data_IF_229409604727
#
_entry.id   IF_229409604727
#
_cell.length_a   1.000
_cell.length_b   1.000
_cell.length_c   1.000
_cell.angle_alpha   90.00
_cell.angle_beta   90.00
_cell.angle_gamma   90.00
#
_symmetry.space_group_name_H-M   'P 1'
#
loop_
_entity.id
_entity.type
_entity.pdbx_description
1 polymer ?
#
# COMPACT_ATOMS: atom_id res chain seq x y z
N UNK A 1 27.93 -6.11 -20.62
CA UNK A 1 26.25 -6.15 -21.17
C UNK A 1 25.91 -4.91 -20.24
N UNK A 2 25.21 -3.86 -21.01
CA UNK A 2 24.11 -2.93 -20.06
C UNK A 2 22.93 -3.38 -20.21
N UNK A 3 22.52 -3.75 -19.15
CA UNK A 3 20.93 -4.08 -19.22
C UNK A 3 20.39 -2.63 -19.18
N UNK A 4 19.21 -3.11 -20.08
CA UNK A 4 18.56 -1.85 -21.01
C UNK A 4 17.43 -0.85 -19.53
N UNK A 5 17.29 0.00 -19.53
CA UNK A 5 16.46 0.74 -18.55
C UNK A 5 15.42 0.26 -18.55
N UNK A 6 14.29 -0.22 -19.39
CA UNK A 6 13.31 -1.42 -19.15
C UNK A 6 13.21 -2.65 -18.40
N UNK A 7 14.38 -2.68 -18.25
CA UNK A 7 14.59 -4.40 -17.77
C UNK A 7 15.03 -3.77 -16.29
N UNK A 8 15.51 -2.92 -16.39
CA UNK A 8 15.68 -2.89 -14.98
C UNK A 8 15.06 -2.03 -13.95
N UNK A 9 14.65 -0.97 -14.52
CA UNK A 9 12.57 -0.58 -13.89
C UNK A 9 11.28 -1.73 -14.07
N UNK A 10 11.78 -2.87 -14.65
CA UNK A 10 10.69 -4.12 -14.16
C UNK A 10 11.60 -4.80 -12.72
N UNK A 11 12.71 -5.07 -12.66
CA UNK A 11 13.90 -5.93 -11.81
C UNK A 11 13.51 -4.80 -10.53
N UNK A 12 13.62 -3.89 -10.86
CA UNK A 12 13.42 -2.37 -9.46
C UNK A 12 12.03 -2.88 -8.97
N UNK A 13 11.11 -2.97 -9.86
CA UNK A 13 9.49 -3.37 -8.87
C UNK A 13 9.54 -4.60 -8.96
N UNK A 14 10.56 -5.64 -9.08
CA UNK A 14 9.98 -6.95 -9.11
C UNK A 14 10.72 -7.21 -7.30
N UNK A 15 12.19 -6.92 -7.64
CA UNK A 15 12.85 -6.50 -6.39
C UNK A 15 12.14 -5.29 -4.98
N UNK A 16 11.40 -4.99 -5.32
CA UNK A 16 10.78 -3.66 -4.18
C UNK A 16 9.49 -4.54 -3.70
N UNK A 17 8.69 -5.64 -4.33
CA UNK A 17 8.06 -6.33 -4.06
C UNK A 17 8.06 -7.61 -2.96
N UNK A 18 9.20 -7.98 -3.34
CA UNK A 18 10.28 -9.48 -2.65
C UNK A 18 10.55 -8.39 -1.06
N UNK A 19 11.10 -7.55 -1.27
CA UNK A 19 11.77 -6.65 -0.20
C UNK A 19 10.52 -6.41 0.62
N UNK A 20 9.53 -5.78 0.14
CA UNK A 20 7.81 -6.01 1.12
C UNK A 20 7.97 -7.10 1.76
N UNK A 21 8.49 -8.19 0.80
CA UNK A 21 7.73 -9.31 1.78
C UNK A 21 8.58 -10.22 2.78
N UNK A 22 10.23 -10.27 2.58
CA UNK A 22 11.30 -10.42 3.52
C UNK A 22 10.91 -9.28 4.73
N UNK A 23 10.70 -8.05 4.04
CA UNK A 23 10.54 -7.09 5.93
C UNK A 23 8.99 -7.69 6.48
N UNK A 24 8.23 -8.39 5.99
CA UNK A 24 7.29 -8.93 6.64
C UNK A 24 7.78 -10.14 7.23
N UNK A 25 8.47 -10.58 7.12
CA UNK A 25 8.95 -12.43 7.50
C UNK A 25 10.49 -11.67 8.66
N UNK A 26 10.68 -10.51 9.06
CA UNK A 26 11.97 -10.39 10.11
C UNK A 26 10.59 -10.37 11.15
N UNK A 27 11.72 -10.68 12.42
CA UNK A 27 11.19 -10.42 13.46
C UNK A 27 10.95 -9.61 14.37
N UNK A 28 9.76 -8.63 14.21
CA UNK A 28 9.95 -7.63 14.78
C UNK A 28 8.54 -7.46 15.54
N UNK A 29 8.15 -6.74 16.42
CA UNK A 29 6.86 -6.28 17.21
C UNK A 29 5.80 -6.57 16.80
N UNK A 30 5.30 -5.46 15.55
CA UNK A 30 4.43 -5.84 14.80
C UNK A 30 3.94 -7.52 13.83
N UNK A 31 5.15 -7.53 13.79
CA UNK A 31 5.12 -9.56 12.99
C UNK A 31 4.66 -10.38 13.27
N UNK A 32 4.76 -9.98 14.69
CA UNK A 32 4.63 -11.11 15.92
C UNK A 32 2.98 -11.34 16.46
N UNK A 33 2.27 -10.20 15.71
CA UNK A 33 0.91 -10.30 16.44
C UNK A 33 0.07 -10.96 15.07
N UNK A 34 -1.24 -11.18 15.98
CA UNK A 34 -2.06 -11.73 14.86
C UNK A 34 -2.71 -10.55 13.86
N UNK A 35 -2.31 -10.96 12.79
CA UNK A 35 -2.71 -9.93 11.59
C UNK A 35 -4.61 -9.38 11.67
N UNK A 36 -5.57 -10.02 12.42
CA UNK A 36 -6.92 -9.68 12.36
C UNK A 36 -6.83 -8.46 13.99
N UNK A 37 -6.13 -8.85 15.14
CA UNK A 37 -5.56 -7.83 15.70
C UNK A 37 -5.23 -6.50 15.61
N UNK A 38 -4.28 -6.94 14.56
CA UNK A 38 -3.50 -5.29 13.72
C UNK A 38 -4.25 -4.67 13.10
N UNK A 39 -5.32 -5.57 12.18
CA UNK A 39 -5.66 -4.94 11.43
C UNK A 39 -7.28 -4.37 11.77
N UNK A 40 -7.46 -4.67 12.85
CA UNK A 40 -8.47 -4.43 13.90
C UNK A 40 -7.88 -2.66 14.54
N UNK A 41 -6.51 -2.59 14.75
CA UNK A 41 -6.06 -1.19 15.72
C UNK A 41 -5.98 -0.45 14.68
N UNK A 42 -5.18 -0.90 13.44
CA UNK A 42 -5.06 0.06 12.35
C UNK A 42 -6.45 0.69 11.90
N UNK A 43 -7.33 0.13 11.81
CA UNK A 43 -8.89 0.92 11.37
C UNK A 43 -8.92 1.93 12.54
N UNK A 44 -9.31 0.68 14.02
CA UNK A 44 -9.51 1.60 14.94
C UNK A 44 -8.62 3.31 15.20
N UNK A 45 -7.28 3.18 14.86
CA UNK A 45 -6.66 4.32 14.73
C UNK A 45 -7.35 5.15 13.47
N UNK A 46 -7.17 5.02 12.46
CA UNK A 46 -7.92 5.66 11.83
C UNK A 46 -8.65 6.32 11.13
N UNK A 47 -10.38 5.69 12.09
CA UNK A 47 -11.41 6.04 12.68
C UNK A 47 -11.28 7.48 14.01
N UNK A 48 -10.56 6.61 15.14
CA UNK A 48 -10.43 7.76 15.91
C UNK A 48 -9.60 9.08 15.62
N UNK A 49 -8.26 8.94 14.36
CA UNK A 49 -8.18 10.61 14.05
C UNK A 49 -9.11 11.02 13.32
N UNK A 50 -10.38 10.37 12.77
CA UNK A 50 -11.70 11.39 12.51
C UNK A 50 -12.34 12.33 13.84
N UNK A 51 -12.31 11.75 14.62
CA UNK A 51 -13.17 12.61 16.02
C UNK A 51 -12.20 13.63 16.22
N UNK A 52 -10.68 13.63 16.04
CA UNK A 52 -9.53 14.56 16.52
C UNK A 52 -10.00 15.91 15.77
N UNK A 53 -10.05 17.04 16.17
CA UNK A 53 -10.34 18.11 15.60
C UNK A 53 -8.91 19.50 15.95
N UNK A 54 -8.49 19.18 17.31
CA UNK A 54 -7.24 20.24 17.28
C UNK A 54 -5.73 19.38 17.24
N UNK A 55 -4.75 19.98 15.82
CA UNK A 55 -4.03 19.83 15.39
C UNK A 55 -2.56 19.79 16.49
N UNK A 56 -2.78 19.62 18.16
CA UNK A 56 -1.34 19.34 18.70
C UNK A 56 -1.89 18.31 19.11
N UNK A 57 -3.45 17.81 19.45
CA UNK A 57 -3.44 16.39 19.59
C UNK A 57 -3.24 15.36 18.59
N UNK A 58 -3.72 15.96 16.89
CA UNK A 58 -2.94 15.07 15.73
C UNK A 58 -1.93 14.89 15.74
N UNK A 59 -1.00 16.21 16.00
CA UNK A 59 0.23 15.67 16.15
C UNK A 59 1.25 14.86 17.04
N UNK A 60 0.49 15.11 18.20
CA UNK A 60 1.22 13.87 19.35
C UNK A 60 0.86 12.57 18.72
N UNK A 61 -0.30 12.52 18.01
CA UNK A 61 -1.07 11.07 17.70
C UNK A 61 -0.27 10.62 16.20
N UNK A 62 0.49 11.66 15.51
CA UNK A 62 1.28 10.85 15.00
C UNK A 62 2.89 10.29 15.06
N UNK A 63 3.18 10.99 16.37
CA UNK A 63 4.17 9.79 17.01
C UNK A 63 4.23 8.26 17.17
N UNK A 64 2.62 8.08 17.05
CA UNK A 64 2.54 6.41 17.22
C UNK A 64 2.80 5.49 16.02
N UNK A 65 2.58 6.11 14.91
CA UNK A 65 2.91 5.35 13.76
C UNK A 65 4.33 5.43 13.35
N UNK A 66 5.14 6.23 13.63
CA UNK A 66 6.44 6.54 13.84
C UNK A 66 7.33 5.06 14.75
N UNK A 67 6.65 5.69 15.98
CA UNK A 67 7.45 4.65 17.01
C UNK A 67 6.61 3.02 17.12
N UNK A 68 5.73 2.74 16.13
CA UNK A 68 5.32 1.88 15.67
C UNK A 68 6.14 1.09 15.06
N UNK A 69 7.06 1.95 13.71
CA UNK A 69 7.70 1.76 12.64
C UNK A 69 9.04 1.20 13.40
N UNK A 70 9.53 2.00 14.19
CA UNK A 70 11.01 1.98 15.01
C UNK A 70 10.89 0.33 15.82
N UNK A 71 9.68 0.11 16.20
CA UNK A 71 9.27 -0.84 17.16
C UNK A 71 9.45 -2.38 16.31
N UNK A 72 9.17 -2.19 15.24
CA UNK A 72 8.86 -2.90 13.98
C UNK A 72 10.25 -3.35 13.13
N UNK A 73 11.34 -2.96 13.44
CA UNK A 73 12.51 -2.68 12.59
C UNK A 73 12.02 -2.28 11.13
N UNK A 74 11.41 -1.63 10.75
CA UNK A 74 11.51 -1.34 9.45
C UNK A 74 11.81 0.00 8.73
N UNK A 75 12.87 0.09 8.21
CA UNK A 75 14.01 1.43 7.98
C UNK A 75 12.94 2.30 7.87
N UNK A 76 13.27 3.31 8.78
CA UNK A 76 12.51 4.55 8.56
C UNK A 76 12.52 5.84 7.66
N UNK A 77 13.96 5.22 6.67
CA UNK A 77 14.10 6.18 4.97
C UNK A 77 13.11 5.58 4.30
N UNK A 78 12.95 4.49 4.05
CA UNK A 78 11.87 3.82 3.36
C UNK A 78 10.68 4.21 3.52
N UNK A 79 10.22 4.15 4.72
CA UNK A 79 8.92 4.36 5.47
C UNK A 79 8.75 5.59 5.23
N UNK A 80 9.33 6.48 5.58
CA UNK A 80 9.07 7.92 5.62
C UNK A 80 8.88 8.16 4.03
N UNK A 81 9.90 8.23 3.16
CA UNK A 81 10.00 8.09 1.63
C UNK A 81 8.54 7.93 0.66
N UNK A 82 7.95 6.45 1.41
CA UNK A 82 6.97 6.02 0.93
C UNK A 82 5.66 6.58 1.18
N UNK A 83 5.61 7.42 2.82
CA UNK A 83 4.64 7.59 3.35
C UNK A 83 4.31 9.48 2.87
N UNK A 84 5.58 9.97 2.65
CA UNK A 84 5.87 11.03 2.36
C UNK A 84 4.70 11.92 1.11
N UNK A 85 4.83 10.73 0.09
CA UNK A 85 4.52 11.34 -1.69
C UNK A 85 2.70 11.51 -1.43
N UNK A 86 1.80 10.98 -0.75
CA UNK A 86 0.44 10.65 -0.41
C UNK A 86 0.01 12.19 -0.20
N UNK A 87 0.79 12.45 1.01
CA UNK A 87 -0.08 13.76 1.72
C UNK A 87 0.60 15.47 0.81
N UNK A 88 2.10 15.09 0.60
CA UNK A 88 1.39 16.20 -0.55
C UNK A 88 1.00 16.15 -1.90
N UNK A 89 0.76 15.50 -2.17
CA UNK A 89 -0.61 15.58 -2.92
C UNK A 89 -1.57 16.03 -2.41
N UNK A 90 -2.18 15.50 -1.69
CA UNK A 90 -3.31 15.99 -0.69
C UNK A 90 -2.85 17.58 -0.13
N UNK A 91 -2.05 17.99 0.18
CA UNK A 91 -1.38 18.83 0.64
C UNK A 91 -2.20 20.03 -0.58
N UNK A 92 -1.78 19.25 -1.64
CA UNK A 92 -2.18 20.74 -3.27
C UNK A 92 -3.33 20.43 -3.81
N UNK A 93 -4.11 19.05 -3.44
CA UNK A 93 -5.96 19.17 -3.29
C UNK A 93 -6.41 19.91 -2.54
N UNK A 94 -5.72 20.54 -0.86
CA UNK A 94 -6.38 21.20 0.13
C UNK A 94 -5.93 22.60 -0.02
N UNK A 95 -5.37 22.85 -1.13
CA UNK A 95 -4.69 24.91 -1.13
C UNK A 95 -5.95 25.44 -1.25
N UNK A 96 -7.39 24.77 -1.75
CA UNK A 96 -8.29 26.05 -2.06
C UNK A 96 -9.06 25.98 -0.80
N UNK A 97 -8.80 25.21 0.46
CA UNK A 97 -9.47 25.44 2.17
C UNK A 97 -8.83 26.62 1.97
N UNK A 98 -7.45 26.93 1.91
CA UNK A 98 -6.85 27.91 2.46
C UNK A 98 -7.80 29.03 2.53
N UNK A 99 -8.24 29.66 0.95
CA UNK A 99 -9.53 30.91 0.59
C UNK A 99 -10.62 31.17 0.71
N UNK A 100 -11.09 29.21 1.05
CA UNK A 100 -12.18 29.13 0.65
C UNK A 100 -13.29 29.32 2.66
N UNK A 101 -12.21 29.15 3.49
CA UNK A 101 -12.62 29.30 4.76
C UNK A 101 -12.73 30.37 5.09
N UNK A 102 -13.88 30.60 5.87
CA UNK A 102 -14.65 32.00 6.58
C UNK A 102 -13.14 32.50 7.66
N UNK A 103 -12.85 33.23 8.21
CA UNK A 103 -11.82 33.39 9.07
C UNK A 103 -11.41 34.93 9.29
N UNK A 104 -10.25 35.06 10.07
CA UNK A 104 -9.42 36.05 9.95
C UNK A 104 -8.28 36.41 9.12
N UNK A 105 -8.36 37.16 8.20
CA UNK A 105 -7.62 37.17 7.02
C UNK A 105 -6.24 37.60 7.12
N UNK A 106 -4.98 36.88 7.08
CA UNK A 106 -3.67 36.81 7.16
C UNK A 106 -2.76 37.71 6.07
N UNK A 107 -3.47 37.00 5.10
CA UNK A 107 -3.16 37.89 3.89
C UNK A 107 -3.98 38.11 2.67
N UNK A 108 -4.42 39.15 2.13
CA UNK A 108 -5.57 39.66 1.50
C UNK A 108 -4.52 39.85 0.38
N UNK A 109 -4.43 39.37 -1.07
CA UNK A 109 -4.46 39.76 -2.44
C UNK A 109 -5.74 40.02 -3.18
N UNK A 110 -5.24 41.46 -3.50
CA UNK A 110 -6.77 41.57 -4.78
C UNK A 110 -5.94 41.42 -5.91
N UNK A 111 -6.90 39.94 -6.76
CA UNK A 111 -6.47 40.31 -8.12
C UNK A 111 -7.61 40.29 -9.16
N UNK A 112 -8.24 41.93 -8.84
CA UNK A 112 -9.62 42.40 -9.68
C UNK A 112 -10.26 42.11 -9.54
N UNK A 113 -11.29 41.17 -9.78
CA UNK A 113 -12.56 40.30 -9.72
C UNK A 113 -12.43 39.19 -8.35
N UNK A 114 -11.82 38.71 -8.09
CA UNK A 114 -11.45 37.67 -7.35
C UNK A 114 -10.40 38.24 -5.39
N UNK A 115 -11.14 38.53 -4.47
CA UNK A 115 -10.51 38.75 -3.44
C UNK A 115 -10.06 37.77 -2.56
N UNK A 116 -8.73 37.06 -2.96
CA UNK A 116 -8.38 35.62 -2.35
C UNK A 116 -7.73 36.13 -0.70
N UNK A 117 -8.11 36.25 -0.35
CA UNK A 117 -7.82 35.97 1.75
C UNK A 117 -7.66 34.84 1.95
N UNK A 118 -6.01 34.82 2.62
CA UNK A 118 -5.75 33.58 3.25
C UNK A 118 -6.22 34.03 4.89
N UNK A 119 -6.89 33.04 5.16
CA UNK A 119 -7.54 33.03 6.38
C UNK A 119 -7.04 32.33 8.02
N UNK A 120 -6.47 32.48 8.92
CA UNK A 120 -5.88 31.71 9.95
C UNK A 120 -6.79 30.28 10.22
N UNK A 121 -7.55 30.28 9.90
CA UNK A 121 -8.82 29.51 10.23
C UNK A 121 -8.21 28.34 8.91
N UNK A 122 -8.27 28.82 7.83
CA UNK A 122 -7.54 28.28 6.75
C UNK A 122 -6.56 27.62 6.75
N UNK A 123 -5.65 27.94 7.10
CA UNK A 123 -4.03 27.27 7.35
C UNK A 123 -4.31 26.22 8.37
N UNK A 124 -4.54 26.48 9.63
CA UNK A 124 -5.04 25.12 10.46
C UNK A 124 -6.04 24.06 9.81
N UNK A 125 -6.97 24.45 9.20
CA UNK A 125 -7.93 23.32 8.21
C UNK A 125 -7.03 22.45 7.58
N UNK A 126 -6.01 23.24 6.74
CA UNK A 126 -5.09 22.86 5.47
C UNK A 126 -4.09 21.99 6.44
N UNK A 127 -3.50 22.35 7.65
CA UNK A 127 -2.39 21.34 8.53
C UNK A 127 -3.35 19.76 9.01
N UNK A 128 -4.13 20.54 9.42
CA UNK A 128 -5.18 19.42 10.24
C UNK A 128 -5.51 18.10 8.86
N UNK A 129 -5.86 19.00 7.56
CA UNK A 129 -6.12 17.69 6.52
C UNK A 129 -4.85 17.13 6.39
N UNK A 130 -3.71 17.43 6.21
CA UNK A 130 -2.52 17.00 5.23
C UNK A 130 -1.92 16.26 6.74
N UNK A 131 -1.46 16.36 8.13
CA UNK A 131 -1.46 16.03 9.11
C UNK A 131 -2.35 14.61 9.06
N UNK A 132 -3.00 14.29 9.32
CA UNK A 132 -4.69 13.51 9.17
C UNK A 132 -4.38 12.60 7.83
N UNK A 133 -4.38 12.99 6.54
CA UNK A 133 -3.60 12.10 5.68
C UNK A 133 -2.49 11.30 5.66
N UNK A 134 -1.28 12.42 6.18
CA UNK A 134 -0.15 11.61 6.59
C UNK A 134 -0.47 10.16 7.62
N UNK A 135 -1.00 10.36 8.51
CA UNK A 135 -1.18 9.99 9.62
C UNK A 135 -2.07 8.42 9.23
N UNK A 136 -3.24 8.57 8.27
CA UNK A 136 -3.62 7.33 7.82
C UNK A 136 -3.04 6.80 6.73
N UNK A 137 -2.28 7.53 5.97
CA UNK A 137 -1.05 6.73 5.17
C UNK A 137 0.05 5.54 5.63
N UNK A 138 0.38 6.61 6.32
CA UNK A 138 1.52 5.94 7.48
C UNK A 138 0.89 4.66 8.07
N UNK A 139 -0.45 4.68 8.71
CA UNK A 139 -0.80 3.90 9.66
C UNK A 139 -1.22 2.28 8.60
N UNK A 140 -1.92 2.51 7.13
CA UNK A 140 -1.87 1.39 6.38
C UNK A 140 -0.66 1.18 6.00
N UNK A 141 0.23 1.82 6.01
CA UNK A 141 1.62 1.19 4.89
C UNK A 141 2.46 0.59 6.11
N UNK A 142 1.86 0.85 7.84
CA UNK A 142 2.30 -0.34 8.43
C UNK A 142 2.02 -1.66 8.51
N UNK A 143 0.32 -1.84 8.11
CA UNK A 143 0.42 -3.07 8.11
C UNK A 143 0.40 -3.48 6.66
N UNK A 144 0.94 -2.97 5.99
CA UNK A 144 1.08 -3.51 4.93
C UNK A 144 2.76 -3.90 4.77
N UNK A 145 3.83 -2.97 5.59
CA UNK A 145 5.00 -3.59 5.44
C UNK A 145 5.62 -4.32 6.26
N UNK A 146 4.33 -4.53 7.61
CA UNK A 146 4.42 -5.47 9.16
C UNK A 146 3.83 -7.00 8.46
N UNK A 147 2.89 -7.17 7.57
CA UNK A 147 1.45 -8.03 7.29
C UNK A 147 1.99 -8.54 5.77
N UNK A 148 2.49 -9.54 5.88
CA UNK A 148 3.19 -10.63 4.18
C UNK A 148 1.79 -10.87 3.75
N UNK A 149 1.91 -10.88 2.02
CA UNK A 149 0.49 -11.29 1.63
C UNK A 149 -0.22 -12.53 1.73
N UNK A 150 0.62 -13.80 2.18
CA UNK A 150 -0.38 -14.59 2.77
C UNK A 150 -0.95 -14.47 4.57
N UNK A 151 -0.26 -13.19 5.23
CA UNK A 151 -1.09 -13.13 6.02
C UNK A 151 -2.56 -12.29 5.98
N UNK A 152 -2.24 -11.56 4.84
CA UNK A 152 -4.00 -10.82 4.75
C UNK A 152 -4.59 -12.39 3.92
N UNK A 153 -4.46 -12.93 2.87
CA UNK A 153 -5.09 -13.94 2.45
C UNK A 153 -6.13 -14.81 3.73
N UNK A 154 -5.07 -14.58 4.44
CA UNK A 154 -5.93 -15.28 5.93
C UNK A 154 -6.68 -14.44 6.44
N UNK A 155 -6.80 -13.02 6.42
CA UNK A 155 -7.34 -12.26 6.83
C UNK A 155 -8.92 -12.40 6.15
N UNK A 156 -8.56 -12.18 4.85
CA UNK A 156 -9.70 -12.26 3.92
C UNK A 156 -10.88 -13.51 4.18
N UNK A 157 -9.93 -14.72 4.49
CA UNK A 157 -11.01 -15.51 4.78
C UNK A 157 -11.46 -15.97 6.08
N UNK A 158 -11.31 -14.83 6.71
CA UNK A 158 -11.64 -15.35 8.08
C UNK A 158 -12.92 -13.79 8.33
N UNK A 159 -13.19 -12.93 7.36
CA UNK A 159 -13.99 -12.02 6.90
C UNK A 159 -15.11 -12.60 5.99
N UNK A 160 -15.14 -13.70 6.59
CA UNK A 160 -16.28 -14.82 5.61
C UNK A 160 -16.00 -14.47 3.96
N UNK A 161 -14.77 -14.04 3.59
CA UNK A 161 -15.03 -13.77 2.09
C UNK A 161 -15.22 -15.14 1.66
N UNK A 162 -15.88 -15.40 0.04
CA UNK A 162 -16.26 -16.61 -0.48
C UNK A 162 -14.93 -17.38 -1.00
N UNK A 163 -14.68 -18.90 -0.67
CA UNK A 163 -13.33 -19.36 -0.80
C UNK A 163 -12.53 -19.32 -1.99
N UNK A 164 -13.34 -18.91 -2.98
CA UNK A 164 -13.22 -19.03 -4.43
C UNK A 164 -12.77 -17.84 -4.67
N UNK A 165 -12.51 -16.74 -4.09
CA UNK A 165 -12.43 -15.40 -4.31
C UNK A 165 -11.01 -15.31 -4.08
N UNK A 166 -10.70 -15.99 -2.31
CA UNK A 166 -9.35 -16.02 -1.54
C UNK A 166 -8.14 -16.97 -2.71
N UNK A 167 -8.87 -17.90 -3.19
CA UNK A 167 -7.72 -18.61 -4.14
C UNK A 167 -7.74 -18.13 -5.26
N UNK A 168 -8.24 -17.44 -6.10
CA UNK A 168 -8.38 -16.31 -7.07
C UNK A 168 -7.12 -15.65 -6.33
N UNK A 169 -7.26 -14.82 -5.45
CA UNK A 169 -6.04 -13.82 -5.16
C UNK A 169 -4.63 -14.64 -4.45
N UNK A 170 -4.59 -16.02 -3.91
CA UNK A 170 -3.55 -16.82 -3.87
C UNK A 170 -2.80 -16.96 -4.95
N UNK A 171 -3.53 -17.62 -6.12
CA UNK A 171 -3.33 -18.29 -7.77
C UNK A 171 -2.59 -16.80 -8.14
N UNK A 172 -3.14 -15.65 -8.17
CA UNK A 172 -2.82 -14.73 -9.12
C UNK A 172 -1.63 -13.85 -8.52
N UNK A 173 -1.23 -13.79 -6.90
CA UNK A 173 0.48 -13.36 -6.45
C UNK A 173 1.47 -14.41 -6.91
N UNK A 174 0.93 -15.49 -6.63
CA UNK A 174 2.17 -16.65 -6.80
C UNK A 174 2.21 -16.45 -8.74
N UNK A 175 1.55 -16.58 -9.71
CA UNK A 175 2.02 -16.57 -10.96
C UNK A 175 1.97 -15.29 -11.52
N UNK A 176 1.96 -13.99 -10.70
CA UNK A 176 2.35 -13.30 -11.03
C UNK A 176 3.72 -12.52 -11.22
N UNK A 177 4.69 -13.38 -10.10
CA UNK A 177 6.03 -13.55 -9.83
C UNK A 177 6.38 -14.47 -11.60
N UNK A 178 5.96 -15.38 -11.74
CA UNK A 178 5.79 -16.17 -12.98
C UNK A 178 5.99 -15.49 -14.07
N UNK A 179 4.73 -14.49 -14.26
CA UNK A 179 4.91 -14.24 -14.95
C UNK A 179 5.47 -12.80 -15.36
N UNK A 180 6.16 -11.96 -14.50
CA UNK A 180 7.30 -11.07 -14.58
C UNK A 180 8.67 -11.95 -15.41
N UNK A 181 9.15 -12.95 -14.55
CA UNK A 181 10.00 -13.73 -15.15
C UNK A 181 9.83 -14.06 -17.13
N UNK A 182 9.07 -14.21 -17.57
CA UNK A 182 8.40 -14.47 -18.63
C UNK A 182 8.66 -13.06 -19.36
N UNK A 183 7.88 -11.95 -18.61
CA UNK A 183 8.22 -10.49 -19.28
C UNK A 183 9.62 -10.21 -19.90
N UNK A 184 10.10 -10.43 -18.73
CA UNK A 184 12.07 -10.20 -18.69
C UNK A 184 12.70 -11.27 -19.58
N UNK A 185 12.10 -11.95 -19.74
CA UNK A 185 12.65 -13.49 -20.77
C UNK A 185 12.22 -12.62 -22.04
N UNK A 186 11.04 -12.42 -22.40
CA UNK A 186 10.53 -11.38 -23.78
C UNK A 186 11.02 -10.69 -24.22
N UNK A 187 11.08 -10.00 -23.35
CA UNK A 187 12.02 -8.55 -23.51
C UNK A 187 13.61 -8.53 -24.20
N UNK A 188 14.24 -9.17 -23.49
CA UNK A 188 15.68 -9.54 -23.23
C UNK A 188 15.48 -10.17 -25.17
N UNK A 189 14.78 -11.10 -25.55
CA UNK A 189 14.55 -12.05 -26.73
C UNK A 189 14.20 -10.42 -28.08
N UNK A 190 13.24 -9.99 -27.22
CA UNK A 190 13.07 -8.74 -28.53
C UNK A 190 14.18 -7.75 -28.63
N UNK A 191 15.04 -7.29 -27.57
CA UNK A 191 16.61 -6.64 -27.36
C UNK A 191 17.32 -7.13 -28.44
N UNK A 192 17.16 -8.43 -28.33
CA UNK A 192 18.39 -9.18 -28.99
C UNK A 192 18.37 -9.40 -30.86
N UNK A 193 16.86 -8.74 -30.98
CA UNK A 193 16.09 -9.28 -32.04
C UNK A 193 16.48 -7.73 -32.95
N UNK A 194 16.30 -6.25 -32.12
CA UNK A 194 15.91 -4.84 -32.54
C UNK A 194 17.74 -4.34 -32.39
N UNK A 195 17.91 -4.37 -33.75
CA UNK A 195 19.01 -3.31 -33.93
C UNK A 195 19.62 -1.92 -32.90
N UNK A 196 18.40 -1.47 -33.67
CA UNK A 196 18.16 0.42 -33.28
C UNK A 196 17.68 0.75 -32.05
N UNK A 197 18.39 1.17 -31.17
CA UNK A 197 17.75 1.68 -29.57
C UNK A 197 17.40 3.50 -29.96
N UNK A 198 16.45 3.56 -30.95
CA UNK A 198 16.00 5.07 -31.14
C UNK A 198 15.20 5.06 -29.47
N UNK A 199 15.65 6.21 -28.61
CA UNK A 199 14.51 6.67 -27.63
C UNK A 199 13.60 7.23 -27.71
N UNK A 200 13.40 7.77 -28.87
CA UNK A 200 12.15 8.18 -29.17
C UNK A 200 10.46 7.81 -29.53
N UNK A 201 9.61 7.68 -28.68
CA UNK A 201 8.51 6.87 -28.45
C UNK A 201 7.53 7.68 -29.54
N UNK A 202 7.93 6.47 -30.63
CA UNK A 202 7.14 6.76 -32.11
C UNK A 202 5.95 4.95 -31.88
N UNK A 203 5.24 5.50 -33.25
CA UNK A 203 3.69 4.77 -33.15
C UNK A 203 4.28 3.15 -33.47
N UNK A 204 5.71 2.78 -33.59
CA UNK A 204 6.30 1.60 -34.15
C UNK A 204 6.86 1.16 -32.46
N UNK A 205 7.13 1.78 -31.63
CA UNK A 205 7.47 1.42 -30.38
C UNK A 205 6.07 1.04 -29.52
N UNK A 206 4.97 1.49 -29.62
CA UNK A 206 3.72 1.12 -29.82
C UNK A 206 3.01 -0.31 -29.95
N UNK A 207 3.43 -0.54 -31.28
CA UNK A 207 3.23 -1.20 -32.04
C UNK A 207 3.90 -3.02 -31.50
N UNK A 208 5.38 -2.29 -31.33
CA UNK A 208 6.06 -3.54 -30.31
C UNK A 208 5.51 -3.72 -28.98
N UNK A 209 5.38 -2.99 -28.50
CA UNK A 209 4.53 -3.10 -26.76
C UNK A 209 3.62 -3.84 -26.85
N UNK A 210 2.47 -3.29 -28.06
CA UNK A 210 1.37 -4.28 -27.80
C UNK A 210 1.58 -5.69 -28.41
N UNK A 211 2.26 -5.87 -29.06
CA UNK A 211 2.98 -7.46 -29.76
C UNK A 211 3.31 -8.33 -28.31
N UNK A 212 4.18 -7.54 -27.88
CA UNK A 212 5.00 -8.04 -26.74
C UNK A 212 3.51 -8.90 -25.40
N UNK A 213 2.67 -7.17 -25.07
CA UNK A 213 2.04 -8.18 -23.90
C UNK A 213 0.67 -8.77 -24.30
N UNK A 214 0.43 -8.92 -26.23
CA UNK A 214 -0.18 -9.81 -26.88
C UNK A 214 0.11 -11.59 -26.26
N UNK A 215 1.73 -11.79 -26.64
CA UNK A 215 2.35 -12.86 -26.51
C UNK A 215 2.52 -13.37 -24.97
N UNK A 216 2.36 -12.24 -23.77
CA UNK A 216 2.12 -12.21 -22.22
C UNK A 216 1.09 -13.16 -22.48
N UNK A 217 0.01 -12.03 -22.64
CA UNK A 217 -1.07 -12.73 -22.44
C UNK A 217 -1.33 -14.16 -22.77
N UNK A 218 -1.26 -14.73 -24.46
CA UNK A 218 -1.74 -15.38 -24.73
C UNK A 218 -0.61 -17.00 -24.00
N UNK A 219 0.63 -16.58 -23.53
CA UNK A 219 1.20 -17.74 -22.66
C UNK A 219 0.65 -17.47 -21.14
N UNK A 220 0.36 -16.82 -20.64
CA UNK A 220 -0.28 -16.57 -19.40
C UNK A 220 -1.75 -16.97 -19.48
N UNK A 221 -2.62 -17.15 -20.34
CA UNK A 221 -3.87 -17.55 -20.44
C UNK A 221 -3.88 -19.50 -20.93
N UNK A 222 -2.75 -19.91 -21.67
CA UNK A 222 -2.42 -21.47 -21.97
C UNK A 222 -2.15 -21.86 -20.52
N UNK A 223 -1.29 -21.10 -19.68
CA UNK A 223 -0.36 -21.35 -18.52
C UNK A 223 -1.96 -21.62 -17.67
N UNK A 224 -2.92 -20.90 -17.43
CA UNK A 224 -3.94 -20.87 -16.32
C UNK A 224 -5.14 -22.32 -16.87
N UNK A 225 -5.07 -22.26 -18.25
CA UNK A 225 -6.00 -23.28 -18.73
C UNK A 225 -4.49 -25.16 -18.02
N UNK A 226 -3.84 -25.33 -18.30
CA UNK A 226 -2.49 -26.53 -17.80
C UNK A 226 -3.07 -26.34 -16.47
N UNK A 227 -2.34 -24.98 -15.66
CA UNK A 227 -2.62 -25.14 -13.90
C UNK A 227 -4.03 -25.75 -13.58
N UNK A 228 -5.29 -25.44 -14.03
CA UNK A 228 -6.54 -25.54 -13.97
C UNK A 228 -7.07 -27.21 -14.23
N UNK A 229 -5.93 -27.99 -15.20
CA UNK A 229 -6.53 -29.09 -15.35
C UNK A 229 -5.81 -29.81 -14.43
N UNK A 230 -4.50 -29.53 -14.24
CA UNK A 230 -3.48 -29.88 -13.12
C UNK A 230 -4.10 -30.16 -11.60
N UNK A 231 -4.97 -29.01 -11.30
CA UNK A 231 -5.64 -29.10 -10.23
C UNK A 231 -7.05 -29.35 -9.95
N UNK A 232 -7.62 -30.04 -11.19
CA UNK A 232 -9.03 -30.60 -11.22
C UNK A 232 -8.08 -32.39 -11.36
N UNK A 233 -7.32 -32.60 -12.40
CA UNK A 233 -6.79 -33.86 -12.04
C UNK A 233 -6.48 -34.64 -10.87
N UNK A 234 -5.96 -33.92 -9.97
CA UNK A 234 -5.37 -33.74 -8.51
C UNK A 234 -6.69 -33.46 -7.57
N UNK A 235 -7.73 -33.80 -7.68
CA UNK A 235 -9.08 -33.66 -7.01
C UNK A 235 -9.13 -32.39 -6.66
N UNK A 236 -8.28 -31.11 -6.54
CA UNK A 236 -8.67 -29.67 -6.30
C UNK A 236 -10.48 -29.50 -6.13
N UNK A 237 -11.03 -29.40 -4.69
CA UNK A 237 -11.91 -28.63 -4.98
C UNK A 237 -12.42 -27.31 -4.14
N UNK A 238 -13.09 -26.73 -4.39
CA UNK A 238 -12.78 -24.99 -3.86
C UNK A 238 -13.32 -24.89 -2.33
N UNK A 239 -14.47 -25.67 -2.27
CA UNK A 239 -14.71 -26.29 -1.02
C UNK A 239 -14.43 -26.73 -0.02
N UNK A 240 -13.22 -27.72 -0.24
CA UNK A 240 -12.70 -28.59 0.11
C UNK A 240 -11.45 -28.17 0.94
N UNK A 241 -10.89 -26.78 0.41
CA UNK A 241 -9.63 -26.26 1.04
C UNK A 241 -10.33 -26.34 2.73
N UNK A 242 -9.45 -27.00 3.06
CA UNK A 242 -9.22 -26.31 4.77
C UNK A 242 -9.18 -25.57 5.38
N UNK A 243 -10.16 -24.39 5.53
CA UNK A 243 -10.05 -23.15 6.62
C UNK A 243 -8.74 -23.01 7.27
N UNK A 244 -7.83 -22.97 6.68
CA UNK A 244 -6.64 -22.41 7.78
C UNK A 244 -7.09 -21.65 8.99
N UNK A 245 -6.73 -22.70 10.48
CA UNK A 245 -7.12 -22.52 11.15
C UNK A 245 -6.34 -20.85 11.45
N UNK A 246 -7.19 -20.07 11.76
CA UNK A 246 -6.93 -18.67 12.48
C UNK A 246 -5.79 -19.07 13.93
N UNK A 247 -4.84 -18.10 13.37
CA UNK A 247 -4.33 -17.92 14.35
C UNK A 247 -5.08 -17.77 15.63
N UNK A 248 -4.83 -18.29 16.72
CA UNK A 248 -5.33 -18.01 18.23
C UNK A 248 -4.98 -16.76 18.45
N UNK A 249 -6.20 -15.83 19.39
CA UNK A 249 -6.00 -15.10 19.65
C UNK A 249 -4.71 -14.99 20.84
N UNK A 250 -3.53 -14.57 21.20
CA UNK A 250 -2.77 -14.60 22.24
C UNK A 250 -2.42 -13.26 23.02
N UNK A 251 -2.48 -13.67 24.78
CA UNK A 251 -2.65 -12.94 25.25
C UNK A 251 -1.52 -11.63 24.86
N UNK A 252 -0.39 -11.62 24.13
CA UNK A 252 0.59 -10.60 23.90
C UNK A 252 -0.23 -9.61 22.75
N UNK A 253 -1.90 -10.30 22.19
CA UNK A 253 -2.28 -9.05 21.09
C UNK A 253 -2.59 -8.39 21.82
N UNK A 254 -3.78 -7.96 23.11
CA UNK A 254 -4.29 -7.77 23.64
C UNK A 254 -3.21 -6.48 24.78
N UNK A 255 -2.21 -7.33 24.94
CA UNK A 255 -1.05 -6.31 25.88
C UNK A 255 -0.43 -5.29 25.02
N UNK A 256 -0.50 -5.42 23.27
CA UNK A 256 0.10 -4.40 22.46
C UNK A 256 -1.04 -3.38 22.05
N UNK A 257 -2.46 -4.31 22.10
CA UNK A 257 -3.71 -3.36 21.31
C UNK A 257 -4.00 -2.24 22.57
N UNK A 258 -3.95 -2.53 23.50
CA UNK A 258 -4.46 -1.71 24.76
C UNK A 258 -3.32 -0.66 25.54
N UNK A 259 -2.02 0.18 25.16
CA UNK A 259 -1.64 0.87 25.44
C UNK A 259 -2.30 1.97 23.82
N UNK A 260 -2.04 1.42 23.11
CA UNK A 260 -2.27 2.19 21.32
C UNK A 260 -4.20 2.58 21.67
N UNK A 261 -4.87 1.73 22.44
CA UNK A 261 -6.35 2.61 22.44
C UNK A 261 -6.49 3.65 24.06
N UNK A 262 -5.71 2.99 24.66
CA UNK A 262 -5.28 3.70 26.06
C UNK A 262 -4.96 5.27 25.76
N UNK A 263 -3.67 5.31 24.95
CA UNK A 263 -2.93 6.75 24.30
C UNK A 263 -4.20 7.63 23.36
N UNK A 264 -4.77 6.83 22.58
CA UNK A 264 -5.79 7.17 22.18
C UNK A 264 -7.47 8.08 22.65
N UNK A 265 -7.33 7.19 23.59
CA UNK A 265 -8.56 7.42 24.50
C UNK A 265 -8.53 8.64 25.72
N UNK A 266 -6.95 8.92 25.84
CA UNK A 266 -6.65 9.58 26.84
C UNK A 266 -6.26 11.17 26.08
N UNK A 267 -5.97 11.09 24.55
CA UNK A 267 -6.20 12.08 23.64
C UNK A 267 -7.39 12.80 23.42
N UNK A 268 -8.20 11.84 23.57
CA UNK A 268 -9.86 12.38 23.20
C UNK A 268 -10.54 12.87 24.10
N UNK A 269 -10.00 12.21 25.47
CA UNK A 269 -10.30 12.71 26.64
C UNK A 269 -9.70 14.45 27.27
N UNK A 270 -8.51 14.57 26.91
CA UNK A 270 -8.09 16.13 26.63
C UNK A 270 -8.45 16.58 25.68
#
# INVERSE_FOLDING_TARGET
>A
MRVPQSLRDLLEGAESLVYIEDLSGKRGLLQAINPLAKLAIIIFMIAASLFISSLSHLALICLLPLALALASKIPIGHFLSRTAFIPGFAALISIPVLFITPGTPVFTTNLGVLNLAVTSEGIVHFLIFSVRVWFCVASLSLLILSTGFDKILLLLSSLKVPSVIVQMFALTYRYFFVSMYEAQSVLIAKEARTYVHKHTINFQVLKDLGSIIATLFIRTYERSERVFMAMKSRGFEIDNEAKSPLPAFHLRDFFFSAPIVIAFGLVLAL
#
